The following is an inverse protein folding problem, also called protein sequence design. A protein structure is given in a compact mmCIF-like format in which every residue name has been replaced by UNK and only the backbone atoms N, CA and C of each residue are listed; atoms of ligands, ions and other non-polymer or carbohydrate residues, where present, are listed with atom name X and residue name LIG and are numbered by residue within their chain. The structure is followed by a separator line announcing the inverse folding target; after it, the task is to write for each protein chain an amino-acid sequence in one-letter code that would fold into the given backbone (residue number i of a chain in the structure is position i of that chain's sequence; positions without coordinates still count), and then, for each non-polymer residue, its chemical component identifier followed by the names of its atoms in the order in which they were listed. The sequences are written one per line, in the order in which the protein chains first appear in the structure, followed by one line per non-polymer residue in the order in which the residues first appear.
data_IF_989932946864
#
_entry.id   IF_989932946864
#
_cell.length_a   1.000
_cell.length_b   1.000
_cell.length_c   1.000
_cell.angle_alpha   90.00
_cell.angle_beta   90.00
_cell.angle_gamma   90.00
#
_symmetry.space_group_name_H-M   'P 1'
#
loop_
_entity.id
_entity.type
_entity.pdbx_description
1 polymer ?
#
# COMPACT_ATOMS: atom_id res chain seq x y z
N UNK A 1 -14.24 -13.49 -10.49
CA UNK A 1 -14.32 -13.28 -8.98
C UNK A 1 -14.64 -11.74 -8.61
N UNK A 2 -15.35 -12.39 -7.24
CA UNK A 2 -16.01 -10.91 -6.53
C UNK A 2 -14.78 -10.93 -5.59
N UNK A 3 -14.08 -9.52 -5.46
CA UNK A 3 -13.62 -8.72 -4.22
C UNK A 3 -14.17 -7.74 -3.64
N UNK A 4 -14.26 -8.32 -2.04
CA UNK A 4 -14.92 -7.15 -1.15
C UNK A 4 -13.58 -6.75 -0.16
N UNK A 5 -14.03 -5.30 -0.05
CA UNK A 5 -13.04 -4.72 0.35
C UNK A 5 -13.85 -4.02 1.84
N UNK A 6 -12.63 -4.47 3.06
CA UNK A 6 -13.24 -4.73 4.42
C UNK A 6 -12.35 -3.45 5.00
N UNK A 7 -12.78 -2.84 5.85
CA UNK A 7 -11.90 -1.79 6.48
C UNK A 7 -11.86 -2.37 7.61
N UNK A 8 -9.98 -2.14 8.41
CA UNK A 8 -9.68 -2.89 9.35
C UNK A 8 -9.89 -2.57 10.57
N UNK A 9 -10.75 -2.60 11.89
CA UNK A 9 -11.28 -2.44 12.60
C UNK A 9 -11.06 -2.84 13.84
N UNK A 10 -10.53 -4.17 14.08
CA UNK A 10 -10.30 -4.95 14.87
C UNK A 10 -8.56 -5.79 14.83
N UNK A 11 -8.50 -6.40 16.38
CA UNK A 11 -6.90 -6.73 16.43
C UNK A 11 -6.94 -7.80 15.42
N UNK A 12 -7.91 -8.63 15.43
CA UNK A 12 -8.10 -10.16 14.85
C UNK A 12 -7.64 -9.68 12.88
N UNK A 13 -8.71 -9.01 12.46
CA UNK A 13 -7.95 -7.93 10.89
C UNK A 13 -6.71 -7.23 11.20
N UNK A 14 -6.21 -6.99 12.03
CA UNK A 14 -4.83 -6.54 12.28
C UNK A 14 -4.17 -7.53 11.92
N UNK A 15 -3.96 -8.69 12.69
CA UNK A 15 -3.59 -9.58 12.44
C UNK A 15 -3.23 -10.34 11.31
N UNK A 16 -4.57 -10.51 10.45
CA UNK A 16 -4.79 -10.71 9.10
C UNK A 16 -3.45 -9.50 8.08
N UNK A 17 -3.56 -8.93 8.51
CA UNK A 17 -3.03 -7.78 7.58
C UNK A 17 -1.31 -8.39 7.84
N UNK A 18 -0.74 -8.01 9.43
CA UNK A 18 0.03 -8.82 9.44
C UNK A 18 0.91 -9.61 8.98
N UNK A 19 0.05 -10.65 9.20
CA UNK A 19 0.32 -12.28 8.60
C UNK A 19 0.36 -11.72 6.86
N UNK A 20 -0.20 -11.37 6.41
CA UNK A 20 -0.73 -11.08 4.29
C UNK A 20 0.81 -10.48 3.92
N UNK A 21 1.28 -9.33 5.11
CA UNK A 21 2.15 -8.79 5.04
C UNK A 21 3.57 -9.31 4.85
N UNK A 22 4.02 -10.62 5.67
CA UNK A 22 5.17 -11.14 6.19
C UNK A 22 4.86 -12.06 5.07
N UNK A 23 4.20 -12.81 4.34
CA UNK A 23 4.36 -13.66 3.34
C UNK A 23 4.67 -12.87 2.02
N UNK A 24 3.74 -11.73 1.59
CA UNK A 24 4.25 -11.02 0.48
C UNK A 24 5.09 -9.86 0.40
N UNK A 25 5.82 -9.80 1.52
CA UNK A 25 6.56 -9.15 1.75
C UNK A 25 8.34 -10.35 1.33
N UNK A 26 7.92 -11.33 1.99
CA UNK A 26 9.28 -12.14 1.91
C UNK A 26 9.60 -12.61 0.40
N UNK A 27 8.04 -12.80 -0.18
CA UNK A 27 7.82 -13.82 -1.80
C UNK A 27 8.62 -12.62 -2.69
N UNK A 28 8.23 -11.38 -2.29
CA UNK A 28 8.48 -10.07 -3.35
C UNK A 28 9.73 -9.47 -3.39
N UNK A 29 9.94 -8.92 -1.80
CA UNK A 29 11.01 -8.24 -1.59
C UNK A 29 12.25 -8.89 -1.48
N UNK A 30 12.43 -9.85 -1.01
CA UNK A 30 13.46 -10.33 -0.72
C UNK A 30 14.75 -10.49 -2.14
N UNK A 31 13.98 -10.46 -2.82
CA UNK A 31 14.91 -10.11 -4.20
C UNK A 31 15.36 -9.20 -4.90
N UNK A 32 15.35 -8.01 -3.78
CA UNK A 32 15.14 -6.36 -4.36
C UNK A 32 16.20 -5.66 -3.13
N UNK A 33 15.36 -6.24 -2.02
CA UNK A 33 16.20 -5.20 -1.10
C UNK A 33 17.27 -6.35 -0.04
N UNK A 34 16.54 -7.39 0.13
CA UNK A 34 17.49 -8.76 0.95
C UNK A 34 16.64 -9.10 1.70
N UNK A 35 17.07 -10.19 2.39
CA UNK A 35 16.58 -10.63 3.46
C UNK A 35 16.22 -10.03 5.08
N UNK A 36 17.84 -9.23 5.27
CA UNK A 36 17.62 -8.64 6.86
C UNK A 36 17.17 -7.53 6.49
N UNK A 37 16.74 -7.00 5.34
CA UNK A 37 16.03 -5.24 5.37
C UNK A 37 14.40 -5.87 5.00
N UNK A 38 13.91 -6.82 4.36
CA UNK A 38 12.41 -7.17 4.01
C UNK A 38 12.24 -7.75 6.01
N UNK A 39 13.11 -8.26 6.57
CA UNK A 39 12.88 -8.82 8.08
C UNK A 39 12.74 -7.11 9.10
N UNK A 40 13.75 -6.35 8.87
CA UNK A 40 13.65 -5.03 9.51
C UNK A 40 12.39 -4.57 9.11
N UNK A 41 12.03 -4.29 7.75
CA UNK A 41 10.55 -3.74 7.55
C UNK A 41 9.46 -4.79 8.28
N UNK A 42 9.17 -5.53 7.91
CA UNK A 42 8.42 -6.17 8.56
C UNK A 42 8.45 -6.12 9.78
N UNK A 43 8.98 -6.16 10.75
CA UNK A 43 9.17 -5.65 12.10
C UNK A 43 8.59 -4.42 12.63
N UNK A 44 9.25 -3.62 11.87
CA UNK A 44 9.04 -2.15 12.60
C UNK A 44 7.91 -1.05 11.76
N UNK A 45 7.22 -1.53 10.27
CA UNK A 45 6.39 -1.19 9.84
C UNK A 45 5.44 -2.07 9.18
N UNK A 46 5.22 -3.46 9.45
CA UNK A 46 4.32 -4.26 8.87
C UNK A 46 3.70 -5.37 9.77
N UNK A 47 4.39 -4.96 11.07
CA UNK A 47 4.05 -6.01 12.13
C UNK A 47 2.57 -5.29 12.80
N UNK A 48 1.95 -6.23 13.83
CA UNK A 48 0.87 -6.29 14.54
C UNK A 48 0.84 -4.99 14.77
N UNK A 49 2.09 -4.82 16.26
CA UNK A 49 1.99 -3.52 16.93
C UNK A 49 2.54 -2.57 15.81
N UNK A 50 3.30 -2.29 14.88
CA UNK A 50 3.76 -1.20 14.03
C UNK A 50 2.34 -0.75 13.53
N UNK A 51 1.09 -1.37 12.48
CA UNK A 51 0.21 -1.33 12.30
C UNK A 51 -0.75 -1.02 13.18
N UNK A 52 -1.08 -1.07 14.59
CA UNK A 52 -1.87 -0.71 15.41
C UNK A 52 -1.41 1.17 15.94
N UNK A 53 -0.13 1.14 15.82
CA UNK A 53 0.54 2.29 15.98
C UNK A 53 0.06 3.97 15.11
N UNK A 54 0.27 2.89 13.92
CA UNK A 54 -0.15 3.71 12.52
C UNK A 54 -2.03 4.12 12.41
N UNK A 55 -2.73 2.97 13.03
CA UNK A 55 -3.84 3.16 12.97
C UNK A 55 -4.34 4.58 14.03
N UNK A 56 -3.73 4.35 14.99
CA UNK A 56 -4.02 5.06 16.51
C UNK A 56 -3.29 6.77 15.62
N UNK A 57 -2.58 6.87 14.73
CA UNK A 57 -2.41 8.10 14.61
C UNK A 57 -2.64 8.49 13.10
N UNK A 58 -4.05 8.26 12.59
CA UNK A 58 -4.66 8.44 11.33
C UNK A 58 -4.57 7.62 10.33
N UNK A 59 -4.04 6.52 10.02
CA UNK A 59 -3.80 5.53 8.78
C UNK A 59 -5.07 4.82 8.71
N UNK A 60 -5.56 4.58 7.41
CA UNK A 60 -6.72 3.33 7.29
C UNK A 60 -6.11 2.12 6.89
N UNK A 61 -6.84 1.11 7.21
CA UNK A 61 -6.13 -0.46 6.51
C UNK A 61 -7.50 -0.72 5.93
N UNK A 62 -7.24 -1.21 5.42
CA UNK A 62 -7.95 -2.66 4.72
C UNK A 62 -7.99 -3.99 3.86
N UNK A 63 -8.91 -4.56 3.69
CA UNK A 63 -8.53 -6.34 3.32
C UNK A 63 -9.28 -6.39 2.37
N UNK A 64 -8.80 -6.78 1.05
CA UNK A 64 -9.29 -7.21 -0.23
C UNK A 64 -9.86 -8.96 0.34
N UNK A 65 -11.04 -9.28 0.21
CA UNK A 65 -11.53 -10.66 0.97
C UNK A 65 -12.50 -11.50 -0.87
N UNK A 66 -11.72 -12.34 -0.95
CA UNK A 66 -12.63 -12.95 -2.05
C UNK A 66 -13.31 -14.50 -0.82
N UNK A 67 -13.71 -15.34 -1.63
CA UNK A 67 -14.66 -16.79 -1.21
C UNK A 67 -13.40 -17.20 -0.49
N UNK A 68 -11.96 -17.62 -1.03
CA UNK A 68 -10.83 -18.10 -0.64
C UNK A 68 -10.09 -17.66 0.58
N UNK A 69 -10.91 -15.80 1.22
CA UNK A 69 -10.10 -15.51 2.19
C UNK A 69 -9.78 -13.82 2.04
N UNK A 70 -8.92 -14.01 2.59
CA UNK A 70 -8.13 -12.78 2.59
C UNK A 70 -7.06 -12.84 1.36
N UNK A 71 -6.40 -12.18 0.31
CA UNK A 71 -5.74 -12.03 -0.22
C UNK A 71 -5.30 -10.54 -0.66
N UNK A 72 -5.28 -9.46 0.05
CA UNK A 72 -4.45 -8.39 0.08
C UNK A 72 -4.77 -7.56 0.82
N UNK A 73 -4.55 -5.77 0.87
CA UNK A 73 -4.57 -5.19 1.77
C UNK A 73 -4.00 -4.16 1.39
N UNK A 74 -4.36 -3.34 1.79
CA UNK A 74 -4.45 -1.32 1.34
C UNK A 74 -4.04 -0.48 2.73
N UNK A 75 -3.22 0.32 3.24
CA UNK A 75 -2.82 0.98 3.90
C UNK A 75 -3.14 2.74 3.07
N UNK A 76 -3.88 3.39 3.85
CA UNK A 76 -3.69 4.44 3.68
C UNK A 76 -3.35 5.66 4.38
N UNK A 77 -2.94 6.67 4.06
CA UNK A 77 -2.68 7.89 4.70
C UNK A 77 -3.36 9.57 4.51
N UNK A 78 -4.51 9.59 4.67
CA UNK A 78 -5.79 10.78 4.34
C UNK A 78 -4.97 12.27 4.89
N UNK A 79 -4.38 13.35 4.37
CA UNK A 79 -3.70 14.40 4.25
C UNK A 79 -4.53 15.35 4.41
N UNK A 80 -5.50 16.02 4.95
CA UNK A 80 -6.61 16.75 5.04
C UNK A 80 -6.57 18.40 4.92
N UNK A 81 -4.99 18.87 5.39
CA UNK A 81 -4.43 19.68 5.18
C UNK A 81 -4.18 19.92 3.63
N UNK A 82 -3.57 19.12 2.94
CA UNK A 82 -3.59 19.15 1.53
C UNK A 82 -4.06 18.84 0.50
N UNK A 83 -5.16 18.29 1.03
CA UNK A 83 -6.49 17.41 0.04
C UNK A 83 -5.66 16.21 -0.62
N UNK A 84 -4.67 15.64 -0.09
CA UNK A 84 -4.40 14.34 -0.78
C UNK A 84 -4.14 13.13 0.26
N UNK A 85 -4.40 12.16 -0.72
CA UNK A 85 -4.79 10.65 -0.22
C UNK A 85 -3.28 9.74 -0.13
N UNK A 86 -2.38 9.31 0.64
CA UNK A 86 -1.01 8.90 0.26
C UNK A 86 -1.68 7.64 0.81
N UNK A 87 -1.39 7.05 -0.17
CA UNK A 87 -0.77 5.29 -0.90
C UNK A 87 0.08 4.56 0.05
N UNK A 88 -0.27 4.04 0.87
CA UNK A 88 1.39 4.00 1.52
C UNK A 88 1.88 2.49 1.46
N UNK A 89 0.35 1.60 1.64
CA UNK A 89 0.76 0.58 1.20
C UNK A 89 -0.05 -0.36 0.50
N UNK A 90 -0.25 -1.26 -0.79
CA UNK A 90 -1.04 -2.01 -1.52
C UNK A 90 -0.33 -2.65 -2.38
N UNK A 91 -0.72 -4.01 -1.27
CA UNK A 91 -0.34 -5.56 -1.72
C UNK A 91 -1.42 -6.81 -1.90
N UNK A 92 -0.91 -7.72 -3.35
CA UNK A 92 -1.84 -8.34 -3.25
C UNK A 92 -1.02 -10.09 -3.14
N UNK A 93 -1.19 -11.09 -2.58
CA UNK A 93 -0.89 -11.93 -2.89
C UNK A 93 -0.42 -12.62 -4.24
N UNK A 94 0.64 -13.73 -4.11
CA UNK A 94 0.95 -13.70 -5.38
C UNK A 94 0.38 -14.75 -6.32
N UNK A 95 -0.20 -15.47 -5.45
CA UNK A 95 -1.19 -16.50 -6.17
C UNK A 95 -2.63 -15.69 -6.45
N UNK A 96 -2.68 -14.62 -6.17
CA UNK A 96 -4.09 -13.93 -6.60
C UNK A 96 -3.56 -12.39 -7.55
N UNK A 97 -2.58 -12.37 -8.12
CA UNK A 97 -2.09 -11.37 -9.23
C UNK A 97 -2.42 -11.71 -10.42
N UNK A 98 -2.58 -10.41 -11.23
CA UNK A 98 -3.17 -10.79 -12.27
C UNK A 98 -4.36 -10.87 -12.80
N UNK A 99 -5.33 -10.77 -11.63
CA UNK A 99 -6.98 -11.36 -11.77
C UNK A 99 -8.03 -9.93 -11.13
N UNK A 100 -7.26 -8.89 -11.97
CA UNK A 100 -8.04 -7.68 -11.01
C UNK A 100 -8.21 -7.34 -9.73
N UNK A 101 -7.67 -7.76 -8.85
CA UNK A 101 -7.36 -7.56 -7.55
C UNK A 101 -6.75 -5.99 -7.21
N UNK A 102 -5.55 -5.99 -7.49
CA UNK A 102 -4.90 -5.08 -8.18
C UNK A 102 -5.88 -3.56 -7.92
N UNK A 103 -6.39 -3.84 -9.19
CA UNK A 103 -6.79 -3.09 -10.17
C UNK A 103 -8.16 -2.26 -9.15
N UNK A 104 -8.80 -3.48 -8.86
CA UNK A 104 -10.34 -3.40 -7.68
C UNK A 104 -9.86 -2.46 -6.29
N UNK A 105 -8.73 -2.79 -6.01
CA UNK A 105 -7.76 -2.01 -4.77
C UNK A 105 -7.44 -0.52 -4.90
N UNK A 106 -7.09 -0.16 -6.11
CA UNK A 106 -6.75 1.50 -6.56
C UNK A 106 -7.46 2.05 -7.12
N UNK A 107 -8.81 1.46 -7.91
CA UNK A 107 -10.01 1.97 -7.90
C UNK A 107 -11.02 2.53 -6.29
N UNK A 108 -10.81 1.73 -5.78
CA UNK A 108 -11.44 1.81 -4.35
C UNK A 108 -10.68 3.16 -3.83
N UNK A 109 -9.49 3.45 -3.58
CA UNK A 109 -8.35 4.37 -3.47
C UNK A 109 -9.02 5.54 -4.01
N UNK A 110 -9.26 5.17 -5.57
CA UNK A 110 -10.03 6.63 -6.31
C UNK A 110 -11.13 6.74 -5.99
N UNK A 111 -11.67 6.47 -5.67
CA UNK A 111 -13.18 6.53 -5.30
C UNK A 111 -13.38 7.36 -4.20
N UNK A 112 -12.67 6.97 -2.82
CA UNK A 112 -12.49 7.24 -1.10
C UNK A 112 -11.56 9.09 -1.86
N UNK A 113 -11.26 9.02 -2.58
CA UNK A 113 -10.66 10.60 -2.60
C UNK A 113 -11.66 11.39 -3.23
N UNK A 114 -12.30 10.70 -3.99
CA UNK A 114 -13.02 11.30 -5.23
C UNK A 114 -14.11 11.99 -3.78
N UNK A 115 -15.14 10.81 -3.26
CA UNK A 115 -16.44 11.25 -1.98
C UNK A 115 -15.11 12.16 -0.93
N UNK A 116 -14.20 12.03 -1.04
CA UNK A 116 -13.45 12.77 0.48
C UNK A 116 -12.94 14.52 -0.28
N UNK A 117 -12.76 14.36 -1.63
CA UNK A 117 -12.65 16.06 -2.07
C UNK A 117 -11.29 16.11 -1.90
N UNK A 118 -10.22 14.67 -2.06
CA UNK A 118 -9.12 15.05 -2.36
C UNK A 118 -8.59 15.19 -3.88
N UNK A 119 -7.53 15.83 -3.81
CA UNK A 119 -7.24 16.51 -5.50
C UNK A 119 -6.26 15.03 -5.81
N UNK A 120 -5.41 14.35 -5.11
CA UNK A 120 -4.67 13.30 -5.53
C UNK A 120 -4.29 12.29 -4.56
N UNK A 121 -3.90 11.55 -5.37
CA UNK A 121 -3.05 10.24 -4.55
C UNK A 121 -1.50 10.07 -5.13
N UNK A 122 -0.71 10.03 -3.75
CA UNK A 122 0.37 9.95 -3.88
C UNK A 122 0.92 8.86 -3.33
N UNK A 123 1.85 8.07 -3.66
CA UNK A 123 3.08 7.10 -3.27
C UNK A 123 4.61 6.91 -3.74
N UNK A 124 4.76 6.10 -2.45
CA UNK A 124 6.35 5.99 -2.57
C UNK A 124 6.44 4.50 -3.24
N UNK A 125 7.56 4.25 -4.54
CA UNK A 125 7.82 2.52 -4.64
C UNK A 125 9.20 2.49 -4.96
N UNK A 126 10.20 1.30 -4.27
CA UNK A 126 11.05 1.28 -4.53
C UNK A 126 11.60 1.34 -6.19
N UNK A 127 12.60 1.84 -6.43
CA UNK A 127 13.03 2.58 -7.49
C UNK A 127 13.87 1.08 -8.87
N UNK A 128 13.89 0.00 -8.12
CA UNK A 128 13.84 -1.38 -8.82
C UNK A 128 12.66 -2.30 -8.70
N UNK A 129 11.79 -1.64 -8.25
CA UNK A 129 10.36 -2.63 -8.37
C UNK A 129 9.90 -1.80 -9.55
N UNK A 130 10.52 -2.27 -10.73
CA UNK A 130 10.21 -2.19 -12.09
C UNK A 130 8.97 -2.55 -12.68
N UNK A 131 8.15 -3.78 -12.37
CA UNK A 131 6.38 -4.35 -12.39
C UNK A 131 5.66 -3.20 -11.75
N UNK A 132 5.80 -2.87 -10.63
CA UNK A 132 4.98 -2.20 -9.85
C UNK A 132 4.69 -0.31 -10.63
N UNK A 133 6.11 -0.17 -10.85
CA UNK A 133 6.46 1.53 -11.78
C UNK A 133 5.37 1.19 -12.75
N UNK A 134 6.00 0.65 -13.46
CA UNK A 134 5.11 0.27 -14.65
C UNK A 134 4.02 0.36 -14.43
N UNK A 135 3.07 -0.50 -14.01
CA UNK A 135 1.54 -0.59 -13.51
C UNK A 135 1.15 0.63 -12.91
N UNK A 136 2.13 1.32 -11.96
CA UNK A 136 1.14 2.53 -11.76
C UNK A 136 1.34 3.89 -13.18
N UNK A 137 2.40 3.76 -13.54
CA UNK A 137 2.48 4.74 -14.59
C UNK A 137 1.05 4.43 -15.63
N UNK A 138 1.13 3.45 -16.02
CA UNK A 138 -0.09 2.56 -16.63
C UNK A 138 -1.69 3.18 -15.95
N UNK A 139 -1.54 2.83 -15.08
CA UNK A 139 -2.80 3.76 -14.02
C UNK A 139 -2.80 5.53 -14.10
N UNK A 140 -2.06 6.01 -15.06
CA UNK A 140 -2.05 7.42 -14.73
C UNK A 140 -0.78 8.22 -13.69
N UNK A 141 -0.17 7.41 -12.83
CA UNK A 141 0.58 7.84 -12.24
C UNK A 141 2.07 8.75 -12.77
N UNK A 142 2.64 9.76 -12.08
CA UNK A 142 3.98 10.20 -12.77
C UNK A 142 4.87 10.15 -11.52
N UNK A 143 6.28 9.78 -11.92
CA UNK A 143 7.30 10.09 -11.13
C UNK A 143 7.10 11.75 -10.92
N UNK A 144 7.22 12.24 -9.41
CA UNK A 144 7.34 13.63 -9.15
C UNK A 144 8.37 14.01 -8.71
N UNK A 145 9.11 13.01 -8.08
CA UNK A 145 10.42 13.09 -7.16
C UNK A 145 10.79 11.99 -6.72
N UNK A 146 12.11 11.93 -6.50
CA UNK A 146 12.95 11.05 -5.81
C UNK A 146 13.21 11.05 -4.25
N UNK A 147 12.83 10.10 -3.54
CA UNK A 147 13.14 10.41 -1.64
C UNK A 147 13.97 8.89 -1.38
N UNK A 148 14.86 9.27 -0.70
CA UNK A 148 15.55 8.39 -0.28
C UNK A 148 15.92 8.59 1.52
N UNK A 149 15.80 8.20 2.05
CA UNK A 149 15.30 7.99 3.49
C UNK A 149 15.93 6.89 4.32
N UNK A 150 16.77 7.16 5.39
CA UNK A 150 17.33 6.62 6.19
C UNK A 150 15.99 5.77 7.34
N UNK A 151 15.96 4.51 7.18
CA UNK A 151 14.53 3.93 7.72
C UNK A 151 15.59 3.64 9.31
N UNK A 152 16.62 3.49 9.52
CA UNK A 152 17.41 3.14 10.90
C UNK A 152 17.79 1.83 10.14
N UNK A 153 18.62 1.47 11.46
CA UNK A 153 19.84 0.14 11.46
C UNK A 153 20.45 -0.12 10.33
N UNK A 154 21.25 1.20 9.41
CA UNK A 154 21.87 0.93 8.53
C UNK A 154 20.74 1.06 6.73
N UNK A 155 19.68 1.04 7.10
CA UNK A 155 19.00 0.22 6.02
C UNK A 155 18.42 1.94 5.32
N UNK A 156 18.01 2.19 4.12
CA UNK A 156 17.54 2.85 3.60
C UNK A 156 16.31 2.49 2.42
N UNK A 157 14.89 3.52 2.46
CA UNK A 157 14.18 3.48 1.39
C UNK A 157 14.75 4.16 0.22
N UNK A 158 14.82 3.39 -0.65
CA UNK A 158 15.35 4.42 -2.23
C UNK A 158 14.40 4.67 -3.56
N UNK A 159 13.70 5.49 -3.00
CA UNK A 159 11.87 5.02 -3.78
C UNK A 159 11.92 6.47 -4.87
N UNK A 160 10.58 6.31 -5.84
CA UNK A 160 10.54 7.36 -6.72
C UNK A 160 9.07 7.61 -5.70
N UNK A 161 8.70 8.80 -5.52
CA UNK A 161 7.30 9.63 -5.45
C UNK A 161 6.60 9.97 -6.71
N UNK A 162 5.71 9.16 -6.76
CA UNK A 162 4.24 8.81 -7.58
C UNK A 162 3.32 9.72 -7.34
N UNK A 163 2.67 10.44 -8.27
CA UNK A 163 1.17 10.68 -7.63
C UNK A 163 0.40 11.24 -8.89
N UNK A 164 -0.71 10.79 -8.63
CA UNK A 164 -2.26 10.42 -9.78
C UNK A 164 -2.77 11.93 -9.23
N UNK A 165 -3.25 12.98 -10.20
CA UNK A 165 -4.65 13.64 -9.83
C UNK A 165 -5.81 13.12 -10.55
N UNK A 166 -6.87 13.29 -9.33
CA UNK A 166 -8.34 12.93 -9.08
C UNK A 166 -8.66 13.90 -9.35
N UNK A 167 -9.37 13.66 -10.66
CA UNK A 167 -10.87 14.55 -11.29
C UNK A 167 -11.98 14.70 -10.31
N UNK A 168 -12.57 15.85 -10.03
CA UNK A 168 -14.03 15.74 -9.40
C UNK A 168 -14.82 15.05 -10.43
N UNK A 169 -16.15 14.51 -9.43
CA UNK A 169 -16.94 14.02 -10.28
C UNK A 169 -17.67 15.25 -10.87
N UNK A 170 -18.12 15.43 -11.51
CA UNK A 170 -18.79 16.66 -12.39
C UNK A 170 -20.30 16.11 -12.60
#
# INVERSE_FOLDING_TARGET
MSVEIVHVLSNDDIEVVANLAREIWSQHFTSIIGESQVEYMLTNFQSSAAITTQINNGSEYYLAKTESGCIGYLGLNPDFYQNKMMLSKIYVKYSSRRKGVGQSLLNFVEKECVLRGFSSVSLTVNKFNHDAIAWYKWRGFMIIDKVKKDIGDGFFMDDYLMEKIIEPDV
#
